data_IF_792773896993
#
_entry.id   IF_792773896993
#
_cell.length_a   1.000
_cell.length_b   1.000
_cell.length_c   1.000
_cell.angle_alpha   90.00
_cell.angle_beta   90.00
_cell.angle_gamma   90.00
#
_symmetry.space_group_name_H-M   'P 1'
#
loop_
_entity.id
_entity.type
_entity.pdbx_description
1 polymer ?
#
# COMPACT_ATOMS: atom_id res chain seq x y z
N UNK A 1 -11.20 1.67 18.44
CA UNK A 1 -11.12 1.29 17.45
C UNK A 1 -12.17 1.24 15.82
N UNK A 2 -11.47 1.01 15.04
CA UNK A 2 -12.53 1.18 13.68
C UNK A 2 -13.40 -0.43 13.18
N UNK A 3 -13.01 -1.16 13.94
CA UNK A 3 -13.73 -2.12 13.44
C UNK A 3 -12.83 -3.26 12.62
N UNK A 4 -11.98 -3.15 12.24
CA UNK A 4 -11.02 -4.02 11.20
C UNK A 4 -10.00 -5.18 11.37
N UNK A 5 -9.69 -6.20 10.83
CA UNK A 5 -8.85 -7.29 11.05
C UNK A 5 -7.94 -6.58 10.71
N UNK A 6 -6.49 -6.62 11.50
CA UNK A 6 -5.34 -5.54 10.56
C UNK A 6 -3.94 -6.78 11.25
N UNK A 7 -3.26 -6.53 10.26
CA UNK A 7 -2.08 -7.50 9.88
C UNK A 7 -0.50 -6.40 9.66
N UNK A 8 -0.26 -6.12 11.02
CA UNK A 8 1.40 -5.64 10.57
C UNK A 8 2.18 -6.85 10.19
N UNK A 9 3.18 -6.80 9.55
CA UNK A 9 4.67 -7.19 9.31
C UNK A 9 5.21 -6.30 9.52
N UNK A 10 6.56 -7.00 10.47
CA UNK A 10 8.24 -7.25 10.63
C UNK A 10 8.89 -7.53 9.03
N UNK A 11 9.06 -6.81 7.94
CA UNK A 11 9.59 -7.18 6.47
C UNK A 11 11.00 -8.26 7.07
N UNK A 12 11.40 -9.16 6.25
CA UNK A 12 12.54 -9.54 6.18
C UNK A 12 13.37 -8.80 6.23
N UNK A 13 14.68 -9.76 7.44
CA UNK A 13 15.50 -8.50 8.00
C UNK A 13 15.32 -7.81 8.97
N UNK A 14 13.80 -7.12 9.44
CA UNK A 14 13.62 -5.90 9.74
C UNK A 14 13.08 -6.45 11.25
N UNK A 15 12.86 -6.05 12.20
CA UNK A 15 12.28 -6.13 13.58
C UNK A 15 12.66 -7.98 14.40
N UNK A 16 11.35 -8.33 14.92
CA UNK A 16 11.05 -9.79 15.00
C UNK A 16 11.58 -10.68 14.22
N UNK A 17 11.15 -10.36 12.59
CA UNK A 17 11.10 -11.24 11.61
C UNK A 17 12.97 -11.68 11.53
N UNK A 18 14.00 -10.36 11.59
CA UNK A 18 15.47 -10.78 11.78
C UNK A 18 15.59 -11.30 10.33
N UNK A 19 16.84 -11.72 10.56
CA UNK A 19 17.93 -12.49 8.99
C UNK A 19 18.36 -10.94 7.86
N UNK A 20 18.29 -11.55 7.03
CA UNK A 20 18.78 -10.49 5.92
C UNK A 20 18.01 -9.69 5.47
N UNK A 21 18.10 -8.32 4.74
CA UNK A 21 17.11 -7.76 3.92
C UNK A 21 17.29 -7.79 2.80
N UNK A 22 16.33 -8.38 1.91
CA UNK A 22 16.31 -9.25 0.14
C UNK A 22 14.83 -8.53 -0.60
N UNK A 23 15.09 -7.23 -1.21
CA UNK A 23 13.77 -6.78 -1.67
C UNK A 23 13.28 -7.43 -3.07
N UNK A 24 13.88 -8.35 -3.27
CA UNK A 24 13.21 -9.49 -4.38
C UNK A 24 12.18 -10.59 -3.46
N UNK A 25 13.21 -10.93 -2.88
CA UNK A 25 12.68 -11.95 -2.21
C UNK A 25 11.49 -11.53 -1.17
N UNK A 26 11.34 -10.34 -0.25
CA UNK A 26 10.53 -9.88 0.37
C UNK A 26 9.01 -9.36 -0.83
N UNK A 27 8.94 -9.60 -2.31
CA UNK A 27 8.04 -9.80 -2.88
C UNK A 27 7.20 -11.19 -2.35
N UNK A 28 8.14 -12.22 -2.56
CA UNK A 28 7.11 -13.20 -1.94
C UNK A 28 6.79 -13.66 -0.44
N UNK A 29 7.23 -13.07 0.31
CA UNK A 29 7.02 -13.08 1.58
C UNK A 29 5.58 -12.37 1.91
N UNK A 30 5.29 -11.28 1.52
CA UNK A 30 3.94 -10.41 1.52
C UNK A 30 2.87 -11.32 0.87
N UNK A 31 3.28 -11.91 -0.23
CA UNK A 31 2.09 -12.26 -0.75
C UNK A 31 1.89 -14.15 0.04
N UNK A 32 2.70 -14.54 0.83
CA UNK A 32 2.36 -15.49 1.66
C UNK A 32 1.84 -15.30 2.94
N UNK A 33 2.20 -13.92 3.32
CA UNK A 33 1.43 -13.45 4.75
C UNK A 33 -0.06 -12.85 4.10
N UNK A 34 -0.29 -12.05 2.70
CA UNK A 34 -1.27 -11.71 2.65
C UNK A 34 -2.65 -13.36 2.83
N UNK A 35 -1.69 -14.13 1.62
CA UNK A 35 -2.51 -15.72 1.87
C UNK A 35 -3.02 -16.19 3.32
N UNK A 36 -1.90 -16.20 4.11
CA UNK A 36 -2.59 -16.62 5.32
C UNK A 36 -3.13 -15.47 5.91
N UNK A 37 -3.16 -14.20 6.12
CA UNK A 37 -4.35 -13.53 6.67
C UNK A 37 -6.10 -13.58 5.98
N UNK A 38 -5.91 -14.25 4.66
CA UNK A 38 -7.17 -14.21 3.69
C UNK A 38 -7.51 -15.72 4.57
N UNK A 39 -7.08 -16.32 4.65
CA UNK A 39 -7.46 -17.56 5.00
C UNK A 39 -7.53 -18.05 6.23
N UNK A 40 -7.77 -16.61 7.09
CA UNK A 40 -8.09 -17.04 8.71
C UNK A 40 -9.69 -16.91 8.77
N UNK A 41 -9.88 -17.89 9.35
CA UNK A 41 -11.88 -17.96 9.77
C UNK A 41 -12.40 -16.80 10.62
N UNK A 42 -11.64 -15.57 10.92
CA UNK A 42 -12.17 -14.52 11.62
C UNK A 42 -11.62 -13.33 10.48
N UNK A 43 -11.94 -13.51 9.21
CA UNK A 43 -11.15 -12.71 8.24
C UNK A 43 -12.22 -12.64 7.32
N UNK A 44 -12.94 -11.99 6.90
CA UNK A 44 -13.86 -12.00 5.57
C UNK A 44 -12.69 -11.22 4.07
N UNK A 45 -12.20 -12.74 3.80
CA UNK A 45 -11.21 -12.56 2.46
C UNK A 45 -11.74 -11.83 1.31
N UNK A 46 -13.26 -11.52 1.57
CA UNK A 46 -14.03 -10.45 -0.06
C UNK A 46 -13.85 -9.47 0.65
N UNK A 47 -13.46 -8.88 1.54
CA UNK A 47 -13.55 -7.21 1.78
C UNK A 47 -12.29 -6.86 2.75
N UNK A 48 -11.17 -6.62 1.33
CA UNK A 48 -9.62 -6.44 2.21
C UNK A 48 -8.85 -5.48 1.05
N UNK A 49 -8.33 -5.08 2.04
CA UNK A 49 -7.10 -4.06 1.44
C UNK A 49 -5.85 -4.00 2.01
N UNK A 50 -4.73 -3.89 1.13
CA UNK A 50 -3.22 -3.47 1.28
C UNK A 50 -3.16 -2.43 1.38
N UNK A 51 -2.08 -1.87 2.41
CA UNK A 51 -1.86 -0.45 2.38
C UNK A 51 0.09 -0.65 2.99
N UNK A 52 0.55 -0.04 2.45
CA UNK A 52 1.82 0.30 2.20
C UNK A 52 2.88 1.72 2.21
N UNK A 53 3.73 2.08 2.88
CA UNK A 53 4.31 3.15 2.74
C UNK A 53 6.35 2.69 1.79
N UNK A 54 6.44 4.03 1.05
CA UNK A 54 7.56 3.77 1.02
C UNK A 54 7.66 2.20 0.12
N UNK A 55 8.90 1.80 0.04
CA UNK A 55 8.60 0.07 -0.61
C UNK A 55 8.01 -0.73 -0.25
N UNK A 56 7.39 -0.77 1.28
CA UNK A 56 5.69 -0.85 1.29
C UNK A 56 4.82 -1.12 0.50
N UNK A 57 4.76 0.48 -0.17
CA UNK A 57 3.58 0.51 -0.99
C UNK A 57 3.56 -0.08 -2.45
N UNK A 58 4.81 -0.13 -2.84
CA UNK A 58 5.59 -0.93 -3.98
C UNK A 58 4.92 -2.42 -4.05
N UNK A 59 5.77 -2.90 -2.44
CA UNK A 59 4.85 -4.19 -2.23
C UNK A 59 3.36 -4.30 -2.32
N UNK A 60 2.90 -3.69 -1.66
CA UNK A 60 1.67 -3.08 -1.37
C UNK A 60 0.81 -3.23 -2.86
N UNK A 61 1.19 -2.73 -3.61
CA UNK A 61 0.29 -2.86 -5.13
C UNK A 61 0.91 -3.88 -5.97
N UNK A 62 2.17 -4.66 -5.40
CA UNK A 62 2.79 -5.51 -6.42
C UNK A 62 1.70 -7.04 -5.77
N UNK A 63 1.26 -7.07 -4.46
CA UNK A 63 0.15 -7.92 -3.64
C UNK A 63 -1.02 -7.53 -4.31
N UNK A 64 -1.49 -6.72 -4.01
CA UNK A 64 -3.20 -6.04 -4.89
C UNK A 64 -3.13 -6.28 -5.70
N UNK A 65 -1.92 -6.66 -7.00
CA UNK A 65 -2.17 -6.60 -8.33
C UNK A 65 -2.40 -8.73 -8.63
N UNK A 66 -1.78 -9.56 -7.43
CA UNK A 66 -1.52 -10.36 -7.95
C UNK A 66 -2.89 -11.67 -7.38
N UNK A 67 -4.00 -10.70 -6.59
CA UNK A 67 -4.89 -11.09 -5.40
C UNK A 67 -6.03 -10.48 -6.29
N UNK A 68 -6.99 -11.07 -6.61
CA UNK A 68 -8.39 -10.28 -7.63
C UNK A 68 -8.89 -10.04 -6.12
N UNK A 69 -8.88 -10.76 -5.46
CA UNK A 69 -9.70 -10.30 -4.40
C UNK A 69 -9.40 -9.11 -3.28
N UNK A 70 -8.74 -8.59 -3.90
CA UNK A 70 -8.21 -7.48 -3.25
C UNK A 70 -9.19 -6.28 -3.66
N UNK A 71 -9.74 -5.73 -2.50
CA UNK A 71 -10.77 -4.33 -3.16
C UNK A 71 -10.59 -3.39 -3.23
N UNK A 72 -9.12 -2.30 -2.49
CA UNK A 72 -8.60 -1.36 -2.41
C UNK A 72 -7.16 -1.68 -2.12
N UNK A 73 -5.97 -0.76 -2.35
CA UNK A 73 -4.93 -0.64 -2.15
C UNK A 73 -4.61 1.18 -1.80
N UNK A 74 -3.63 1.27 -0.54
CA UNK A 74 -3.36 2.38 -0.44
C UNK A 74 -1.91 2.67 -0.48
N UNK A 75 -0.98 3.82 -1.06
CA UNK A 75 -0.02 3.71 -1.29
C UNK A 75 0.65 5.32 -0.88
N UNK A 76 1.10 5.06 0.37
CA UNK A 76 2.26 5.76 0.75
C UNK A 76 3.43 6.16 0.43
N UNK A 77 3.62 7.43 -0.16
CA UNK A 77 4.78 7.99 -0.92
C UNK A 77 5.78 6.76 -1.70
N UNK A 78 4.76 5.96 -2.83
CA UNK A 78 5.27 4.83 -3.72
C UNK A 78 6.07 5.33 -4.46
N UNK A 79 7.19 4.42 -5.20
CA UNK A 79 7.97 5.04 -5.94
C UNK A 79 8.37 3.96 -7.48
N UNK A 80 8.23 4.62 -8.32
CA UNK A 80 8.23 3.75 -9.63
C UNK A 80 9.50 2.47 -9.19
N UNK A 81 10.39 2.79 -8.82
CA UNK A 81 11.62 1.83 -8.38
C UNK A 81 12.11 1.90 -7.13
N UNK A 82 11.55 1.37 -6.08
CA UNK A 82 12.19 0.95 -4.74
C UNK A 82 13.20 0.02 -4.78
N UNK A 83 14.25 -0.06 -4.79
CA UNK A 83 15.54 -1.11 -4.37
C UNK A 83 15.25 -2.56 -5.55
N UNK A 84 14.36 -1.97 -6.72
CA UNK A 84 14.58 -3.21 -7.73
C UNK A 84 13.03 -3.47 -7.43
N UNK A 85 12.14 -3.20 -6.63
CA UNK A 85 10.61 -3.12 -6.51
C UNK A 85 9.88 -2.17 -7.49
N UNK A 86 9.62 -2.70 -8.72
CA UNK A 86 9.02 -1.84 -9.65
C UNK A 86 7.60 -1.86 -9.33
N UNK A 87 6.39 -0.80 -9.72
CA UNK A 87 5.42 -0.55 -9.64
C UNK A 87 4.39 -1.00 -11.53
N UNK A 88 5.26 -0.74 -12.12
CA UNK A 88 4.81 -0.77 -13.46
C UNK A 88 3.68 -1.76 -14.17
N UNK A 89 4.44 -2.91 -13.55
CA UNK A 89 3.93 -4.41 -14.32
C UNK A 89 2.59 -4.54 -13.27
N UNK A 90 3.11 -4.24 -11.94
CA UNK A 90 2.37 -3.82 -11.12
C UNK A 90 0.48 -3.00 -11.36
N UNK A 91 1.14 -2.29 -11.40
CA UNK A 91 0.18 -1.17 -12.18
C UNK A 91 -1.38 -1.54 -13.02
N UNK A 92 -0.53 -2.18 -13.98
CA UNK A 92 -1.09 -2.37 -15.13
C UNK A 92 -2.03 -3.81 -14.99
N UNK A 93 -1.70 -4.74 -14.14
CA UNK A 93 -2.24 -5.98 -13.32
C UNK A 93 -3.31 -5.62 -11.95
N UNK A 94 -3.32 -5.00 -11.77
CA UNK A 94 -4.10 -4.38 -10.56
C UNK A 94 -5.42 -3.75 -11.17
N UNK A 95 -5.68 -2.94 -12.34
CA UNK A 95 -6.85 -3.14 -13.12
C UNK A 95 -7.42 -1.92 -12.84
N UNK A 96 -9.10 -1.82 -12.85
CA UNK A 96 -9.73 -0.78 -12.43
C UNK A 96 -9.90 -0.73 -11.27
N UNK A 97 -9.85 -1.55 -10.34
CA UNK A 97 -9.88 -1.33 -9.12
C UNK A 97 -9.52 -0.58 -8.12
N UNK A 98 -9.70 0.32 -7.26
CA UNK A 98 -9.60 1.81 -6.66
C UNK A 98 -8.47 1.80 -6.01
N UNK A 99 -7.47 2.89 -6.33
CA UNK A 99 -6.58 3.28 -5.81
C UNK A 99 -6.14 4.13 -4.98
N UNK A 100 -5.78 4.31 -3.84
CA UNK A 100 -5.75 5.62 -3.42
C UNK A 100 -3.93 5.84 -3.01
N UNK A 101 -3.32 7.09 -3.51
CA UNK A 101 -1.94 7.20 -3.54
C UNK A 101 -2.35 8.28 -2.75
N UNK A 102 -1.07 8.83 -1.77
CA UNK A 102 -0.68 9.80 -0.58
C UNK A 102 0.74 9.91 -0.74
N UNK A 103 1.62 10.96 -0.73
CA UNK A 103 2.62 11.76 -0.68
C UNK A 103 2.69 12.96 -0.71
N UNK A 104 3.87 13.45 -0.24
CA UNK A 104 4.35 14.70 0.00
C UNK A 104 4.86 15.19 -0.53
N UNK A 105 4.64 16.65 -1.29
CA UNK A 105 5.41 17.01 -2.53
C UNK A 105 6.98 17.55 -1.99
N UNK A 106 7.73 17.93 -0.49
CA UNK A 106 9.07 17.63 -0.28
C UNK A 106 9.54 16.13 -0.44
N UNK A 107 8.98 15.46 -0.22
CA UNK A 107 9.37 13.87 -0.94
C UNK A 107 9.51 14.13 -2.21
N UNK A 108 9.97 14.57 -2.86
CA UNK A 108 10.20 14.77 -4.53
C UNK A 108 10.23 13.45 -5.08
N UNK A 109 10.92 12.89 -4.71
CA UNK A 109 11.21 11.48 -6.07
C UNK A 109 9.60 10.44 -5.94
N UNK A 110 9.18 10.52 -4.51
CA UNK A 110 7.72 9.94 -4.02
C UNK A 110 6.44 10.33 -4.68
N UNK A 111 6.82 12.11 -4.60
CA UNK A 111 5.74 12.68 -4.97
C UNK A 111 5.48 12.67 -7.08
N UNK A 112 6.72 12.69 -7.72
CA UNK A 112 6.40 12.65 -8.99
C UNK A 112 6.07 11.14 -9.32
N UNK A 113 6.80 9.78 -8.66
CA UNK A 113 6.51 8.94 -8.70
C UNK A 113 4.80 8.79 -8.46
N UNK A 114 4.48 8.91 -7.84
CA UNK A 114 2.71 8.92 -7.13
C UNK A 114 2.22 9.56 -8.59
N UNK A 115 2.34 10.86 -8.87
CA UNK A 115 1.76 11.70 -10.31
C UNK A 115 2.04 11.10 -11.63
N UNK A 116 2.98 10.24 -11.71
CA UNK A 116 3.29 9.16 -12.73
C UNK A 116 2.14 7.69 -12.28
N UNK A 117 1.90 7.33 -11.87
CA UNK A 117 1.08 6.14 -11.55
C UNK A 117 -0.35 6.47 -11.68
N UNK A 118 -0.30 7.88 -10.97
CA UNK A 118 -1.94 8.17 -10.90
C UNK A 118 -2.58 8.35 -12.48
N UNK A 119 -1.24 9.32 -13.33
CA UNK A 119 -2.19 9.40 -14.92
C UNK A 119 -1.78 7.77 -15.27
N UNK A 120 -1.40 6.94 -14.72
CA UNK A 120 -1.37 5.16 -15.51
C UNK A 120 -2.25 4.59 -15.48
N UNK A 121 -2.87 5.10 -13.58
CA UNK A 121 -4.19 3.93 -13.02
C UNK A 121 -5.21 4.54 -14.51
N UNK A 122 -6.17 3.36 -14.27
CA UNK A 122 -7.15 3.29 -14.87
C UNK A 122 -8.59 4.04 -13.19
N UNK A 123 -7.98 3.73 -11.83
CA UNK A 123 -8.79 4.14 -10.95
C UNK A 123 -8.38 4.66 -9.98
N UNK A 124 -7.58 5.94 -9.92
CA UNK A 124 -7.23 6.29 -9.12
C UNK A 124 -7.40 8.14 -8.26
N UNK A 125 -7.39 7.92 -7.16
CA UNK A 125 -7.37 8.92 -6.23
C UNK A 125 -5.81 9.79 -5.60
N UNK A 126 -5.23 10.54 -5.73
CA UNK A 126 -3.95 11.14 -5.63
C UNK A 126 -3.98 12.16 -4.45
N UNK A 127 -3.66 11.84 -3.47
CA UNK A 127 -3.44 13.14 -2.41
C UNK A 127 -1.95 13.77 -2.59
N UNK A 128 -1.98 14.93 -2.29
CA UNK A 128 -0.41 15.59 -2.10
C UNK A 128 -0.80 16.78 -1.19
N UNK A 129 0.12 16.01 -0.09
CA UNK A 129 0.72 17.24 1.00
C UNK A 129 1.77 18.09 0.35
N UNK A 130 1.54 19.58 0.88
CA UNK A 130 2.91 20.08 0.88
C UNK A 130 4.18 19.41 1.70
N UNK A 131 3.74 19.55 2.86
CA UNK A 131 5.05 18.80 3.66
C UNK A 131 4.53 17.96 4.56
N UNK A 132 4.67 17.19 4.28
CA UNK A 132 4.50 15.44 5.52
C UNK A 132 5.39 14.31 5.12
N UNK A 133 6.54 15.02 5.16
CA UNK A 133 7.38 13.78 5.04
C UNK A 133 6.98 12.57 4.02
N UNK A 134 7.88 11.42 4.62
CA UNK A 134 8.33 10.60 3.85
C UNK A 134 7.38 8.78 4.21
N UNK A 135 6.21 8.51 3.50
CA UNK A 135 5.47 7.20 4.34
C UNK A 135 4.82 7.35 5.44
N UNK A 136 5.41 6.32 6.21
CA UNK A 136 4.50 6.87 7.91
C UNK A 136 4.59 8.07 8.41
N UNK A 137 5.47 8.74 8.21
CA UNK A 137 6.08 10.28 9.14
C UNK A 137 4.70 10.75 8.37
N UNK A 138 4.17 11.38 7.53
CA UNK A 138 2.78 11.45 7.16
C UNK A 138 1.55 11.03 8.51
N UNK A 139 2.05 10.35 9.11
CA UNK A 139 0.92 10.26 9.98
C UNK A 139 0.94 11.11 11.37
N UNK A 140 2.34 11.38 11.55
CA UNK A 140 2.59 12.23 12.61
C UNK A 140 2.59 13.86 12.51
N UNK A 141 2.73 14.03 10.77
CA UNK A 141 2.76 15.49 10.08
C UNK A 141 1.46 16.03 10.03
N UNK A 142 0.37 14.86 10.04
CA UNK A 142 -1.14 15.07 9.18
C UNK A 142 -1.95 14.47 9.92
N UNK A 143 -2.85 15.16 10.49
CA UNK A 143 -4.02 14.70 11.73
C UNK A 143 -4.86 14.15 10.87
N UNK A 144 -5.37 14.84 9.52
CA UNK A 144 -6.65 14.24 8.97
C UNK A 144 -6.31 13.06 7.99
N UNK A 145 -4.79 12.51 7.87
CA UNK A 145 -4.82 11.02 6.93
C UNK A 145 -4.92 10.29 7.67
N UNK A 146 -5.28 9.98 8.70
CA UNK A 146 -5.47 9.01 9.31
C UNK A 146 -7.49 8.42 8.98
N UNK A 147 -8.23 10.20 9.95
CA UNK A 147 -9.59 10.15 8.83
C UNK A 147 -9.97 9.65 7.23
N UNK A 148 -8.99 9.61 6.78
CA UNK A 148 -9.12 9.78 5.12
C UNK A 148 -8.92 8.75 4.82
N UNK A 149 -8.05 7.71 5.42
CA UNK A 149 -7.29 6.57 5.34
C UNK A 149 -8.74 5.32 5.76
N UNK A 150 -9.73 5.86 7.06
CA UNK A 150 -10.39 5.10 7.06
C UNK A 150 -11.93 5.38 6.41
N UNK A 151 -12.22 6.64 6.09
CA UNK A 151 -12.84 6.72 5.09
C UNK A 151 -13.11 6.13 4.00
N UNK A 152 -11.92 6.12 2.96
CA UNK A 152 -11.83 5.55 1.95
C UNK A 152 -11.51 3.59 2.16
N UNK A 153 -11.05 3.23 3.45
CA UNK A 153 -11.40 1.89 3.70
C UNK A 153 -12.84 1.83 3.94
N UNK A 154 -14.12 2.67 4.26
CA UNK A 154 -15.33 2.29 4.63
C UNK A 154 -16.15 2.21 3.43
N UNK A 155 -15.71 3.52 2.32
CA UNK A 155 -16.34 3.74 0.69
C UNK A 155 -15.80 2.01 0.31
N UNK A 156 -14.98 1.43 0.41
CA UNK A 156 -14.46 0.34 -0.74
C UNK A 156 -14.35 -1.16 -0.12
N UNK A 157 -15.02 -1.29 1.28
CA UNK A 157 -14.53 -2.18 2.22
C UNK A 157 -16.06 -3.13 3.13
N UNK A 158 -16.88 -2.11 2.43
CA UNK A 158 -18.11 -2.01 3.37
C UNK A 158 -19.84 -1.43 2.78
N UNK A 159 -19.38 -1.77 1.33
CA UNK A 159 -20.55 -1.49 0.16
C UNK A 159 -20.36 -2.69 -0.78
#
# INVERSE_FOLDING_TARGET
>A
EAGYAVLALDMRGHGATGGKSDWQLAQDDVQRVWTYLAERPDVDGTETAVIGASIGANLALITAAAHDDVRTAVLLSPGLDYRGVTTEDALAAYGERPLLIVASEKDTYAANSSRTLHEQAAAATLHLYQDAGHGTQMFAAQPDLIPMLLDWLTLYLRE
#
